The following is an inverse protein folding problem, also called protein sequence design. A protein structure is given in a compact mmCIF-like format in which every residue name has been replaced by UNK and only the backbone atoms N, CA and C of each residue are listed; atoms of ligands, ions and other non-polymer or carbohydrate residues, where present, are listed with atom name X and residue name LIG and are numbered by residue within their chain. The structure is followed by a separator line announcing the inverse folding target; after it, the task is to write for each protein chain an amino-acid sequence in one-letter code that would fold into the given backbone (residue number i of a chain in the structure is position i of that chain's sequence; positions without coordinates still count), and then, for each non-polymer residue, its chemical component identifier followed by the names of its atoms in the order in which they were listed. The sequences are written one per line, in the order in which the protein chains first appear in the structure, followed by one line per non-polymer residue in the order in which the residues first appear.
data_IF_671943487840
#
_entry.id   IF_671943487840
#
_cell.length_a   1.000
_cell.length_b   1.000
_cell.length_c   1.000
_cell.angle_alpha   90.00
_cell.angle_beta   90.00
_cell.angle_gamma   90.00
#
_symmetry.space_group_name_H-M   'P 1'
#
loop_
_entity.id
_entity.type
_entity.pdbx_description
1 polymer ?
#
# COMPACT_ATOMS: atom_id res chain seq x y z
N UNK A 1 20.41 37.61 42.47
CA UNK A 1 19.78 38.21 40.73
C UNK A 1 20.07 36.46 39.93
N UNK A 2 19.31 36.43 39.35
CA UNK A 2 18.83 35.04 38.36
C UNK A 2 20.34 34.29 37.90
N UNK A 3 20.13 33.26 37.71
CA UNK A 3 20.47 32.27 36.90
C UNK A 3 19.53 30.59 37.25
N UNK A 4 18.71 30.52 36.75
CA UNK A 4 17.78 29.25 37.31
C UNK A 4 17.33 28.70 35.88
N UNK A 5 17.43 29.01 34.85
CA UNK A 5 16.49 28.86 33.52
C UNK A 5 16.86 27.92 32.55
N UNK A 6 17.73 27.48 32.63
CA UNK A 6 18.95 26.55 31.45
C UNK A 6 18.72 25.38 31.23
N UNK A 7 18.22 24.29 32.29
CA UNK A 7 18.69 22.72 32.35
C UNK A 7 17.53 22.00 31.71
N UNK A 8 16.36 22.73 31.77
CA UNK A 8 15.05 22.09 31.22
C UNK A 8 15.02 21.83 29.33
N UNK A 9 16.00 21.98 28.63
CA UNK A 9 15.81 22.16 27.08
C UNK A 9 16.78 20.60 27.14
N UNK A 10 17.79 20.24 27.63
CA UNK A 10 18.16 19.11 26.79
C UNK A 10 18.18 17.86 27.04
N UNK A 11 16.96 17.39 27.84
CA UNK A 11 16.60 16.10 27.96
C UNK A 11 15.29 15.87 27.06
N UNK A 12 14.80 16.69 26.78
CA UNK A 12 13.31 16.56 26.18
C UNK A 12 13.55 16.02 24.91
N UNK A 13 14.57 16.81 24.06
CA UNK A 13 15.00 16.37 22.63
C UNK A 13 15.40 14.55 22.57
N UNK A 14 16.10 13.86 23.18
CA UNK A 14 16.61 12.67 23.13
C UNK A 14 15.54 11.74 23.39
N UNK A 15 14.33 12.40 24.23
CA UNK A 15 13.19 11.39 24.67
C UNK A 15 12.51 11.35 23.43
N UNK A 16 12.14 12.56 22.34
CA UNK A 16 11.16 12.84 21.76
C UNK A 16 11.68 12.12 20.33
N UNK A 17 12.96 12.09 20.04
CA UNK A 17 13.57 11.13 19.25
C UNK A 17 13.50 9.76 19.12
N UNK A 18 13.52 9.03 20.62
CA UNK A 18 13.11 7.96 20.65
C UNK A 18 11.35 7.56 19.93
N UNK A 19 10.91 8.16 20.88
CA UNK A 19 9.46 7.95 20.87
C UNK A 19 9.18 8.20 19.37
N UNK A 20 9.43 8.99 18.13
CA UNK A 20 9.64 9.62 17.08
C UNK A 20 10.06 7.62 16.40
N UNK A 21 11.47 7.49 16.57
CA UNK A 21 11.62 6.14 16.08
C UNK A 21 10.62 5.44 16.23
N UNK A 22 10.14 5.02 17.42
CA UNK A 22 9.35 4.02 17.79
C UNK A 22 8.15 4.31 17.02
N UNK A 23 7.78 5.03 17.04
CA UNK A 23 6.23 4.89 16.13
C UNK A 23 6.52 4.62 15.05
N UNK A 24 7.82 4.98 14.13
CA UNK A 24 8.04 5.07 13.07
C UNK A 24 8.60 3.14 12.44
N UNK A 25 8.70 2.38 13.74
CA UNK A 25 8.61 1.24 13.78
C UNK A 25 7.49 0.00 14.22
N UNK A 26 6.44 0.72 14.36
CA UNK A 26 5.12 0.13 14.33
C UNK A 26 4.12 0.41 12.95
N UNK A 27 4.22 0.83 11.99
CA UNK A 27 3.75 0.41 10.99
C UNK A 27 3.41 -0.59 10.26
N UNK A 28 2.45 -1.04 10.33
CA UNK A 28 2.17 -2.89 9.32
C UNK A 28 2.87 -2.03 7.98
N UNK A 29 3.11 -3.38 7.47
CA UNK A 29 2.98 -3.46 6.10
C UNK A 29 1.95 -3.00 4.55
N UNK A 30 1.44 -2.04 4.86
CA UNK A 30 0.24 -2.23 3.93
C UNK A 30 1.10 -2.23 2.56
N UNK A 31 -0.13 -3.32 2.18
CA UNK A 31 0.76 -4.24 0.49
C UNK A 31 -1.13 -4.61 0.22
N UNK A 32 -0.89 -4.15 -0.92
CA UNK A 32 -2.11 -4.11 -1.96
C UNK A 32 -2.82 -5.99 -2.50
N UNK A 33 -2.05 -7.05 -1.68
CA UNK A 33 -1.94 -8.40 -1.79
C UNK A 33 -2.01 -8.76 -2.89
N UNK A 34 -2.05 -8.55 -4.74
CA UNK A 34 -1.56 -8.60 -5.65
C UNK A 34 -0.27 -9.52 -5.86
N UNK A 35 -1.06 -10.84 -6.33
CA UNK A 35 -0.13 -12.13 -6.29
C UNK A 35 0.29 -12.56 -7.87
N UNK A 36 -0.76 -11.91 -8.47
CA UNK A 36 0.13 -11.99 -10.28
C UNK A 36 -0.24 -10.75 -10.99
N UNK A 37 0.47 -11.24 -12.19
CA UNK A 37 -0.18 -9.43 -12.69
C UNK A 37 0.26 -10.14 -14.31
N UNK A 38 -0.93 -10.36 -15.26
CA UNK A 38 -0.86 -10.72 -16.81
C UNK A 38 -0.94 -9.43 -17.63
N UNK A 39 0.27 -8.86 -18.41
CA UNK A 39 -0.30 -8.39 -19.58
C UNK A 39 -0.34 -8.65 -20.73
N UNK A 40 -1.76 -8.37 -20.83
CA UNK A 40 -2.94 -8.97 -22.06
C UNK A 40 -2.41 -8.36 -23.42
N UNK A 41 -2.06 -7.32 -23.65
CA UNK A 41 -1.45 -6.61 -24.86
C UNK A 41 -1.30 -5.19 -24.39
N UNK A 42 -0.06 -5.42 -25.48
CA UNK A 42 0.75 -3.41 -25.48
C UNK A 42 0.69 -3.12 -26.92
N UNK A 43 -0.01 -2.00 -27.11
CA UNK A 43 -0.32 -1.37 -28.24
C UNK A 43 0.40 0.03 -28.29
N UNK A 44 1.08 0.92 -29.37
CA UNK A 44 1.37 2.22 -29.40
C UNK A 44 0.40 2.51 -29.67
N UNK A 45 0.52 3.98 -29.24
CA UNK A 45 -0.72 5.10 -29.17
C UNK A 45 -0.45 6.04 -30.62
N UNK A 46 -1.39 5.95 -31.73
CA UNK A 46 -0.72 6.56 -32.59
C UNK A 46 -0.58 8.17 -32.48
N UNK A 47 0.62 8.51 -32.93
CA UNK A 47 0.29 10.33 -32.82
C UNK A 47 1.19 10.41 -31.54
N UNK A 48 1.78 9.98 -30.64
CA UNK A 48 1.78 9.99 -29.53
C UNK A 48 3.40 9.20 -28.82
N UNK A 49 4.42 9.77 -28.00
CA UNK A 49 5.54 8.83 -27.55
C UNK A 49 4.83 8.16 -26.75
N UNK A 50 4.23 7.41 -26.80
CA UNK A 50 3.10 6.76 -25.65
C UNK A 50 2.77 5.40 -25.86
N UNK A 51 3.34 3.77 -25.55
CA UNK A 51 2.90 2.38 -25.81
C UNK A 51 1.79 2.32 -24.50
N UNK A 52 0.56 1.34 -24.88
CA UNK A 52 -0.56 1.23 -23.66
C UNK A 52 -0.86 -0.48 -23.27
N UNK A 53 0.20 -0.56 -22.24
CA UNK A 53 0.11 -2.17 -21.76
C UNK A 53 -1.38 -1.88 -21.13
N UNK A 54 -2.08 -3.32 -21.36
CA UNK A 54 -3.60 -3.71 -21.09
C UNK A 54 -3.46 -5.15 -20.23
N UNK A 55 -3.91 -5.34 -19.50
CA UNK A 55 -4.30 -6.33 -18.60
C UNK A 55 -4.79 -6.86 -17.69
N UNK A 56 -4.72 -7.45 -16.71
CA UNK A 56 -5.27 -7.83 -15.22
C UNK A 56 -4.48 -8.36 -13.82
N UNK A 57 -4.58 -7.63 -12.98
CA UNK A 57 -3.92 -8.03 -11.58
C UNK A 57 -4.67 -9.02 -10.90
N UNK A 58 -4.13 -10.02 -10.10
CA UNK A 58 -5.06 -10.92 -9.44
C UNK A 58 -4.38 -10.83 -8.04
N UNK A 59 -5.27 -11.00 -7.11
CA UNK A 59 -4.77 -10.45 -5.59
C UNK A 59 -6.22 -11.56 -4.86
N UNK A 60 -5.42 -11.31 -3.63
CA UNK A 60 -6.03 -12.29 -2.81
C UNK A 60 -6.15 -11.31 -1.08
N UNK A 61 -7.30 -11.54 -0.96
CA UNK A 61 -7.97 -10.56 0.32
C UNK A 61 -8.38 -11.27 1.66
N UNK A 62 -8.06 -11.09 2.95
CA UNK A 62 -8.22 -11.56 4.22
C UNK A 62 -9.61 -11.22 4.17
N UNK A 63 -10.67 -11.35 4.62
CA UNK A 63 -12.18 -11.04 5.14
C UNK A 63 -12.60 -10.31 6.36
N UNK A 64 -11.10 -10.86 7.41
CA UNK A 64 -10.93 -10.30 8.39
C UNK A 64 -10.13 -9.06 8.70
N UNK A 65 -9.43 -8.55 7.61
CA UNK A 65 -9.11 -7.43 7.99
C UNK A 65 -9.97 -5.96 8.00
N UNK A 66 -10.45 -5.23 8.75
CA UNK A 66 -10.89 -4.38 9.01
C UNK A 66 -10.77 -2.90 8.07
N UNK A 67 -9.42 -3.03 7.16
CA UNK A 67 -10.01 -2.28 5.70
C UNK A 67 -10.84 -2.92 4.74
N UNK A 68 -10.86 -4.11 4.83
CA UNK A 68 -12.02 -4.97 3.72
C UNK A 68 -13.36 -4.88 4.14
N UNK A 69 -13.60 -4.54 5.70
CA UNK A 69 -15.13 -4.77 5.94
C UNK A 69 -16.03 -3.87 5.17
N UNK A 70 -15.20 -2.63 4.45
CA UNK A 70 -16.37 -1.87 3.55
C UNK A 70 -17.09 -2.63 2.15
N UNK A 71 -16.28 -4.11 2.16
CA UNK A 71 -16.96 -4.70 0.97
C UNK A 71 -18.14 -5.73 1.06
N UNK A 72 -18.94 -5.47 0.99
CA UNK A 72 -19.83 -5.79 1.25
C UNK A 72 -20.30 -7.63 1.19
N UNK A 73 -20.70 -8.21 2.23
CA UNK A 73 -20.64 -9.71 2.08
C UNK A 73 -19.29 -10.30 1.63
N UNK A 74 -17.63 -9.75 2.01
CA UNK A 74 -17.26 -10.36 2.01
C UNK A 74 -16.38 -11.67 2.58
N UNK A 75 -16.96 -11.38 4.30
CA UNK A 75 -17.43 -12.75 4.86
C UNK A 75 -17.69 -14.11 4.51
N UNK A 76 -18.35 -13.88 3.19
CA UNK A 76 -19.75 -15.10 2.67
C UNK A 76 -18.82 -15.68 1.60
N UNK A 77 -17.88 -14.66 0.80
CA UNK A 77 -17.47 -14.63 -0.66
C UNK A 77 -16.49 -16.47 -0.67
N UNK A 78 -16.40 -17.32 -1.72
CA UNK A 78 -15.46 -18.47 -1.60
C UNK A 78 -13.64 -17.87 -1.35
N UNK A 79 -13.34 -18.54 -0.97
CA UNK A 79 -12.14 -18.40 -0.26
C UNK A 79 -10.95 -19.49 -0.72
N UNK A 80 -10.00 -19.06 -1.33
CA UNK A 80 -8.67 -19.92 -1.75
C UNK A 80 -8.18 -20.92 -0.36
N UNK A 81 -7.12 -22.23 -0.79
CA UNK A 81 -6.37 -22.61 0.05
C UNK A 81 -5.79 -21.74 1.36
N UNK A 82 -5.17 -20.44 1.18
CA UNK A 82 -5.03 -20.02 1.91
C UNK A 82 -5.84 -19.59 3.13
N UNK A 83 -7.35 -19.26 2.86
CA UNK A 83 -8.66 -18.45 3.19
C UNK A 83 -8.53 -17.35 3.51
N UNK A 84 -7.67 -16.80 2.19
CA UNK A 84 -8.28 -15.43 1.34
C UNK A 84 -9.10 -15.38 0.14
N UNK A 85 -9.89 -14.10 0.32
CA UNK A 85 -10.91 -14.21 -0.92
C UNK A 85 -10.27 -13.44 -2.57
N UNK A 86 -10.27 -14.48 -3.51
CA UNK A 86 -9.42 -13.83 -4.65
C UNK A 86 -10.21 -12.75 -5.20
N UNK A 87 -9.44 -11.95 -5.90
CA UNK A 87 -10.61 -10.66 -6.75
C UNK A 87 -9.19 -10.51 -8.04
N UNK A 88 -9.54 -9.92 -8.97
CA UNK A 88 -9.11 -9.43 -10.32
C UNK A 88 -9.24 -8.20 -10.49
N UNK A 89 -8.07 -6.99 -10.92
CA UNK A 89 -8.72 -5.62 -11.32
C UNK A 89 -8.04 -6.37 -12.32
N UNK A 90 -8.46 -4.73 -13.90
CA UNK A 90 -8.15 -5.20 -14.98
C UNK A 90 -7.44 -3.07 -14.65
N UNK A 91 -6.31 -3.43 -15.90
CA UNK A 91 -5.32 -1.92 -15.58
C UNK A 91 -5.03 -1.48 -17.14
N UNK A 92 -4.88 -0.61 -17.24
CA UNK A 92 -4.37 0.43 -18.49
C UNK A 92 -3.71 1.32 -18.16
N UNK A 93 -2.56 1.46 -18.40
CA UNK A 93 -1.12 2.09 -18.38
C UNK A 93 -0.90 2.52 -19.56
N UNK A 94 -0.77 4.29 -19.76
CA UNK A 94 -0.37 4.97 -20.64
C UNK A 94 1.29 4.73 -20.04
N UNK A 95 2.16 4.52 -21.00
CA UNK A 95 4.06 4.13 -20.91
C UNK A 95 4.48 4.85 -21.67
N UNK A 96 5.24 6.05 -21.41
CA UNK A 96 6.39 6.76 -22.47
C UNK A 96 7.16 5.76 -23.10
N UNK A 97 7.01 5.84 -24.08
CA UNK A 97 8.26 5.25 -25.15
C UNK A 97 9.42 6.12 -25.19
N UNK A 98 10.49 5.90 -24.51
CA UNK A 98 11.73 6.46 -24.72
C UNK A 98 12.61 6.24 -25.89
#
# INVERSE_FOLDING_TARGET
MSRSLLRVRRKAVPLATAIAAGILMCTPAADARVTRIIVDSTTPIAGQPYEQPTGRAFGELDPNDPHNAIITDIALAPKNANGEVEYIASFRIRKPTA
#
